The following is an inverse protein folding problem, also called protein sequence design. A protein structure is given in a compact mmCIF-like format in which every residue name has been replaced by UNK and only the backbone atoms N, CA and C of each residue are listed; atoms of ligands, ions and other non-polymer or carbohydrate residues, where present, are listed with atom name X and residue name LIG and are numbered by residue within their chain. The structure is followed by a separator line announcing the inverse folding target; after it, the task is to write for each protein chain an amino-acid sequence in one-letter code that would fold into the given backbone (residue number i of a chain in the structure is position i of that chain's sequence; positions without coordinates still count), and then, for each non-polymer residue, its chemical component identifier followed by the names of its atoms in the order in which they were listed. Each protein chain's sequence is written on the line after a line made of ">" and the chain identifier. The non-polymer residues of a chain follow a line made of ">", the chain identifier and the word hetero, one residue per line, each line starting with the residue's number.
data_IF_348065515829
#
_entry.id   IF_348065515829
#
_cell.length_a   1.000
_cell.length_b   1.000
_cell.length_c   1.000
_cell.angle_alpha   90.00
_cell.angle_beta   90.00
_cell.angle_gamma   90.00
#
_symmetry.space_group_name_H-M   'P 1'
#
loop_
_entity.id
_entity.type
_entity.pdbx_description
1 polymer ?
#
# COMPACT_ATOMS: atom_id res chain seq x y z
N UNK A 1 21.54 -8.12 7.45
CA UNK A 1 22.03 -8.95 6.41
C UNK A 1 20.41 -9.58 5.44
N UNK A 2 20.44 -9.03 3.97
CA UNK A 2 18.97 -9.59 3.49
C UNK A 2 19.23 -10.78 2.58
N UNK A 3 18.82 -12.04 3.26
CA UNK A 3 18.70 -13.29 2.90
C UNK A 3 18.76 -13.57 1.31
N UNK A 4 17.84 -12.51 1.24
CA UNK A 4 16.94 -12.93 -0.30
C UNK A 4 17.18 -12.15 -1.38
N UNK A 5 18.51 -11.18 -1.32
CA UNK A 5 19.52 -10.47 -2.13
C UNK A 5 20.34 -11.18 -2.30
N UNK A 6 20.71 -12.06 -3.82
CA UNK A 6 21.59 -12.39 -4.59
C UNK A 6 23.28 -11.57 -4.87
N UNK A 7 22.29 -10.22 -4.94
CA UNK A 7 23.36 -8.70 -5.34
C UNK A 7 24.65 -9.20 -4.56
N UNK A 8 25.36 -8.46 -5.43
CA UNK A 8 26.81 -8.12 -4.36
C UNK A 8 27.07 -6.67 -3.58
N UNK A 9 26.25 -6.15 -4.11
CA UNK A 9 26.27 -4.43 -3.95
C UNK A 9 25.87 -4.02 -2.64
N UNK A 10 26.84 -3.88 -1.23
CA UNK A 10 25.80 -3.17 -0.29
C UNK A 10 24.88 -1.87 -0.07
N UNK A 11 24.07 -1.59 0.45
CA UNK A 11 23.35 -0.26 0.63
C UNK A 11 22.85 -0.13 2.28
N UNK A 12 22.89 1.58 2.28
CA UNK A 12 22.36 1.94 3.34
C UNK A 12 20.95 2.10 2.79
N UNK A 13 19.71 1.15 4.33
CA UNK A 13 18.50 1.39 3.96
C UNK A 13 18.17 2.52 5.28
N UNK A 14 17.32 3.33 4.78
CA UNK A 14 16.82 4.72 6.00
C UNK A 14 15.37 4.66 5.83
N UNK A 15 14.58 4.70 6.77
CA UNK A 15 13.81 4.61 7.40
C UNK A 15 13.11 6.41 7.81
N UNK A 16 11.93 6.74 7.20
CA UNK A 16 11.88 7.51 6.94
C UNK A 16 10.51 7.66 7.31
N UNK A 17 10.02 8.97 8.40
CA UNK A 17 8.56 9.21 8.97
C UNK A 17 8.20 10.15 8.36
N UNK A 18 6.97 10.39 7.58
CA UNK A 18 6.55 11.01 6.86
C UNK A 18 4.78 11.73 7.03
N UNK A 19 4.91 12.28 7.99
CA UNK A 19 3.05 12.83 8.78
C UNK A 19 2.23 14.01 7.73
N UNK A 20 1.03 13.77 7.32
CA UNK A 20 0.40 14.57 6.83
C UNK A 20 -0.70 15.36 8.22
N UNK A 21 -0.91 16.34 7.97
CA UNK A 21 -1.66 17.37 9.22
C UNK A 21 -2.44 18.17 8.53
N UNK A 22 -3.84 18.04 9.74
CA UNK A 22 -4.63 18.89 9.46
C UNK A 22 -4.65 20.13 9.38
N UNK A 23 -4.94 21.35 8.19
CA UNK A 23 -4.44 22.50 7.83
C UNK A 23 -5.24 23.35 8.94
N UNK A 24 -6.25 22.97 9.94
CA UNK A 24 -7.19 23.44 10.73
C UNK A 24 -6.33 23.82 12.37
N UNK A 25 -5.60 22.06 12.17
CA UNK A 25 -4.83 22.10 13.66
C UNK A 25 -3.93 21.12 13.68
N UNK A 26 -2.61 21.79 13.34
CA UNK A 26 -1.03 21.38 13.23
C UNK A 26 -1.09 20.32 14.30
N UNK A 27 -1.52 19.95 15.34
CA UNK A 27 -1.15 19.15 16.39
C UNK A 27 -2.41 17.75 16.11
N UNK A 28 -3.00 17.87 14.78
CA UNK A 28 -3.92 16.91 14.49
C UNK A 28 -3.77 16.18 13.05
N UNK A 29 -1.98 14.85 13.25
CA UNK A 29 -1.91 13.98 12.44
C UNK A 29 -3.16 13.51 11.96
N UNK A 30 -3.29 13.49 10.52
CA UNK A 30 -3.92 12.81 9.50
C UNK A 30 -3.93 11.32 8.47
N UNK A 31 -2.54 11.38 8.57
CA UNK A 31 -1.69 10.71 7.93
C UNK A 31 -0.64 10.20 8.27
N UNK A 32 0.07 8.93 8.52
CA UNK A 32 1.56 8.94 8.88
C UNK A 32 1.81 7.51 8.26
N UNK A 33 2.98 8.12 7.70
CA UNK A 33 3.91 6.91 6.50
C UNK A 33 5.13 6.93 7.15
N UNK A 34 5.39 5.48 7.10
CA UNK A 34 6.78 5.41 7.48
C UNK A 34 7.29 4.89 5.97
N UNK A 35 8.09 5.46 5.86
CA UNK A 35 8.88 5.59 4.02
C UNK A 35 10.31 4.34 4.21
N UNK A 36 11.01 4.30 2.87
CA UNK A 36 11.88 3.57 3.05
C UNK A 36 13.21 3.67 1.60
N UNK A 37 14.22 4.28 1.98
CA UNK A 37 14.77 4.68 1.06
C UNK A 37 16.72 3.99 1.24
N UNK A 38 16.99 3.03 -0.22
CA UNK A 38 17.78 2.65 0.13
C UNK A 38 19.21 3.58 -0.84
N UNK A 39 20.11 3.48 -0.32
CA UNK A 39 21.32 4.30 -0.83
C UNK A 39 22.33 3.35 -1.21
N UNK A 40 23.01 3.36 -2.41
CA UNK A 40 24.38 1.90 -2.77
C UNK A 40 25.83 3.45 -2.38
N UNK A 41 26.67 2.51 -2.57
CA UNK A 41 28.02 3.43 -2.79
C UNK A 41 28.66 4.65 -3.79
N UNK A 42 27.68 4.06 -4.95
CA UNK A 42 27.29 4.93 -5.79
C UNK A 42 26.74 6.35 -5.59
N UNK A 43 26.20 6.23 -4.48
CA UNK A 43 24.88 7.47 -4.01
C UNK A 43 23.22 7.46 -4.77
N UNK A 44 23.32 5.99 -5.62
CA UNK A 44 22.03 6.27 -6.13
C UNK A 44 21.11 5.95 -4.78
N UNK A 45 19.98 6.62 -5.04
CA UNK A 45 18.98 6.59 -4.14
C UNK A 45 17.73 5.86 -4.68
N UNK A 46 17.00 5.10 -4.33
CA UNK A 46 15.53 4.72 -4.66
C UNK A 46 14.82 4.22 -3.66
N UNK A 47 13.33 3.91 -3.99
CA UNK A 47 12.56 4.01 -2.98
C UNK A 47 12.82 2.13 -2.50
N UNK A 48 12.99 1.79 -1.42
CA UNK A 48 13.23 0.62 -1.03
C UNK A 48 11.80 -0.47 -0.83
N UNK A 49 10.40 0.12 -1.45
CA UNK A 49 9.58 -0.17 -1.34
C UNK A 49 8.74 -0.40 0.54
N UNK A 50 8.20 -1.15 0.70
CA UNK A 50 7.30 -1.16 2.02
C UNK A 50 8.20 -1.80 3.12
N UNK A 51 8.39 -1.55 4.25
CA UNK A 51 9.05 -2.41 4.90
C UNK A 51 9.34 -3.02 5.16
N UNK A 52 10.64 -3.12 4.16
CA UNK A 52 11.68 -4.01 3.58
C UNK A 52 12.86 -4.40 4.98
N UNK A 53 12.88 -3.71 5.62
CA UNK A 53 13.95 -3.82 6.77
C UNK A 53 13.17 -5.17 7.90
N UNK A 54 11.85 -5.78 7.87
CA UNK A 54 11.17 -6.86 8.22
C UNK A 54 11.72 -8.61 7.62
N UNK A 55 12.15 -8.18 6.45
CA UNK A 55 12.90 -9.32 5.84
C UNK A 55 14.46 -9.38 6.26
N UNK A 56 15.09 -8.66 6.64
CA UNK A 56 16.39 -8.75 7.38
C UNK A 56 16.78 -9.09 8.30
N UNK A 57 17.88 -9.39 8.22
CA UNK A 57 18.46 -10.47 9.97
C UNK A 57 19.30 -9.62 10.29
N UNK A 58 19.93 -10.21 11.87
CA UNK A 58 21.02 -9.36 12.39
C UNK A 58 22.25 -10.56 11.76
N UNK A 59 23.21 -9.71 11.66
CA UNK A 59 25.14 -10.01 10.62
C UNK A 59 25.25 -11.08 12.58
N UNK A 60 25.63 -12.14 11.41
CA UNK A 60 26.57 -13.09 12.99
C UNK A 60 28.09 -12.15 12.92
N UNK A 61 29.18 -13.02 14.35
CA UNK A 61 30.18 -12.18 13.96
C UNK A 61 31.45 -12.47 13.12
N UNK A 62 31.25 -13.77 12.33
CA UNK A 62 31.69 -14.22 11.82
C UNK A 62 31.70 -13.69 10.10
N UNK A 63 30.25 -13.23 9.69
CA UNK A 63 30.11 -12.65 8.59
C UNK A 63 30.38 -11.23 8.32
N UNK A 64 30.00 -11.05 9.63
CA UNK A 64 30.37 -9.22 10.25
C UNK A 64 32.15 -9.06 9.74
N UNK A 65 33.17 -10.12 10.18
CA UNK A 65 34.36 -10.17 9.97
C UNK A 65 34.78 -10.20 8.49
N UNK A 66 33.69 -11.53 7.40
CA UNK A 66 33.82 -11.22 6.18
C UNK A 66 33.70 -9.54 5.00
N UNK A 67 32.83 -9.02 6.02
CA UNK A 67 32.46 -7.25 5.41
C UNK A 67 33.42 -6.33 6.17
N UNK A 68 34.61 -6.25 6.65
CA UNK A 68 35.14 -5.37 7.56
C UNK A 68 35.82 -4.71 6.91
N UNK A 69 35.35 -4.47 5.16
CA UNK A 69 35.94 -3.82 4.79
C UNK A 69 34.95 -2.84 4.09
N UNK A 70 33.89 -3.40 3.97
CA UNK A 70 32.44 -2.51 3.59
C UNK A 70 32.44 -1.71 4.86
N UNK A 71 32.32 -2.36 6.13
CA UNK A 71 32.39 -1.19 7.30
C UNK A 71 33.10 0.08 7.29
N UNK A 72 34.30 -0.41 7.16
CA UNK A 72 35.30 0.56 7.04
C UNK A 72 35.15 1.65 5.76
N UNK A 73 34.04 1.63 4.85
CA UNK A 73 34.56 2.47 3.45
C UNK A 73 33.85 3.43 3.83
N UNK A 74 34.53 4.59 2.94
CA UNK A 74 33.97 5.94 3.79
C UNK A 74 32.87 6.56 3.39
N UNK A 75 31.94 5.57 2.02
CA UNK A 75 31.05 6.34 1.27
C UNK A 75 29.65 6.16 2.54
N UNK A 76 29.60 5.07 3.49
CA UNK A 76 28.70 4.82 4.93
C UNK A 76 29.08 6.07 5.57
N UNK A 77 29.99 6.93 6.10
CA UNK A 77 30.36 8.07 6.65
C UNK A 77 29.63 9.30 6.09
N UNK A 78 29.38 8.81 4.54
CA UNK A 78 29.06 10.64 4.21
C UNK A 78 27.86 11.02 4.42
N UNK A 79 27.01 11.75 4.31
CA UNK A 79 26.32 12.58 4.06
C UNK A 79 25.14 11.90 3.92
N UNK A 80 24.11 10.46 3.63
CA UNK A 80 23.69 9.79 3.27
C UNK A 80 22.11 10.29 3.73
N UNK A 81 22.18 10.57 4.74
CA UNK A 81 20.92 11.08 5.70
C UNK A 81 20.21 12.15 4.67
N UNK A 82 20.94 13.12 4.44
CA UNK A 82 20.58 14.56 3.32
C UNK A 82 20.14 14.15 2.32
N UNK A 83 20.77 12.88 1.53
CA UNK A 83 20.72 12.40 0.65
C UNK A 83 19.26 11.52 0.41
N UNK A 84 18.90 10.77 1.64
CA UNK A 84 17.46 10.24 2.30
C UNK A 84 16.66 11.29 1.94
N UNK A 85 16.86 12.52 2.35
CA UNK A 85 15.76 13.09 2.73
C UNK A 85 15.71 14.33 1.55
N UNK A 86 16.72 13.88 0.79
CA UNK A 86 16.56 15.24 -0.52
C UNK A 86 15.31 13.98 -1.85
N UNK A 87 15.98 13.01 -1.60
CA UNK A 87 15.15 11.69 -2.74
C UNK A 87 13.70 11.65 -1.85
N UNK A 88 13.46 11.47 -0.61
CA UNK A 88 11.83 11.52 -0.07
C UNK A 88 10.88 12.36 -0.56
N UNK A 89 11.98 14.11 -0.51
CA UNK A 89 10.81 15.33 -0.18
C UNK A 89 10.81 15.28 -1.85
N UNK A 90 11.49 15.15 -2.90
CA UNK A 90 11.09 15.04 -4.04
C UNK A 90 10.12 14.00 -4.92
N UNK A 91 10.50 12.71 -4.45
CA UNK A 91 9.87 11.69 -4.50
C UNK A 91 8.66 11.43 -4.18
N UNK A 92 8.81 11.01 -2.90
CA UNK A 92 7.89 10.12 -1.66
C UNK A 92 7.03 11.10 -1.14
N UNK A 93 6.94 12.23 -0.46
CA UNK A 93 6.75 13.43 -0.15
C UNK A 93 5.48 13.74 -0.69
N UNK A 94 5.55 14.20 -2.23
CA UNK A 94 4.12 14.77 -2.88
C UNK A 94 3.37 13.85 -2.58
N UNK A 95 4.27 12.55 -3.27
CA UNK A 95 2.69 11.54 -3.38
C UNK A 95 2.31 10.99 -2.43
N UNK A 96 2.62 10.70 -0.79
CA UNK A 96 1.81 10.65 -0.03
C UNK A 96 1.03 11.65 0.38
N UNK A 97 0.97 12.91 0.17
CA UNK A 97 0.55 13.95 0.33
C UNK A 97 -0.83 14.13 -0.58
N UNK A 98 -0.24 13.72 -1.56
CA UNK A 98 -1.56 14.51 -2.24
C UNK A 98 -2.55 13.07 -2.70
N UNK A 99 -2.46 11.71 -2.19
CA UNK A 99 -3.18 10.41 -1.90
C UNK A 99 -4.02 11.27 -1.42
N UNK A 100 -3.66 11.47 0.06
CA UNK A 100 -4.24 11.79 1.71
C UNK A 100 -4.93 13.20 1.20
N UNK A 101 -4.75 14.09 0.55
CA UNK A 101 -5.48 15.10 -0.60
C UNK A 101 -6.56 14.86 -0.78
N UNK A 102 -6.83 13.92 -1.70
CA UNK A 102 -7.88 13.37 -2.98
C UNK A 102 -8.33 12.20 -2.16
N UNK A 103 -8.13 11.66 -1.07
CA UNK A 103 -8.73 10.88 -0.13
C UNK A 103 -9.76 11.88 0.58
N UNK A 104 -9.23 12.48 1.30
CA UNK A 104 -10.11 13.84 2.12
C UNK A 104 -11.09 14.65 1.11
N UNK A 105 -10.64 15.16 0.07
CA UNK A 105 -11.35 15.74 -0.63
C UNK A 105 -12.89 15.12 -1.18
N UNK A 106 -12.37 13.44 -2.05
CA UNK A 106 -13.68 12.67 -2.21
C UNK A 106 -14.44 12.35 -1.08
N UNK A 107 -14.31 12.33 0.30
CA UNK A 107 -14.85 11.94 1.42
C UNK A 107 -15.62 13.36 1.87
N UNK A 108 -15.07 14.58 1.38
CA UNK A 108 -15.48 15.48 1.95
C UNK A 108 -16.92 15.84 1.26
N UNK A 109 -16.40 15.87 -0.24
CA UNK A 109 -17.46 15.77 -1.44
C UNK A 109 -18.67 15.06 -1.12
N UNK A 110 -18.22 13.56 -0.99
CA UNK A 110 -19.40 12.29 -0.26
C UNK A 110 -20.17 13.05 0.87
N UNK A 111 -19.99 13.05 1.76
CA UNK A 111 -20.20 13.87 3.11
C UNK A 111 -21.41 15.26 2.82
N UNK A 112 -20.98 16.10 1.95
CA UNK A 112 -21.25 17.19 1.62
C UNK A 112 -22.52 16.95 0.84
N UNK A 113 -22.32 16.17 -0.60
CA UNK A 113 -23.80 15.94 -0.95
C UNK A 113 -24.71 15.16 -0.63
N UNK A 114 -24.36 14.30 0.54
CA UNK A 114 -25.18 13.40 1.35
C UNK A 114 -25.94 14.38 2.36
N UNK A 115 -25.17 15.15 2.83
CA UNK A 115 -25.49 16.27 4.07
C UNK A 115 -26.82 17.67 3.07
N UNK A 116 -26.47 17.58 2.05
CA UNK A 116 -27.55 18.43 1.36
C UNK A 116 -28.60 18.50 1.01
N UNK A 117 -28.43 16.96 0.35
CA UNK A 117 -29.41 15.99 -0.07
C UNK A 117 -30.51 15.93 1.03
N UNK A 118 -30.32 15.62 2.58
CA UNK A 118 -31.13 15.38 3.13
C UNK A 118 -31.35 17.08 3.68
N UNK A 119 -30.72 17.98 4.41
CA UNK A 119 -31.06 19.29 5.16
C UNK A 119 -31.73 19.90 4.11
N UNK A 120 -31.50 20.03 2.52
CA UNK A 120 -32.22 21.05 1.82
C UNK A 120 -33.43 20.33 1.19
N UNK A 121 -34.22 19.16 1.56
CA UNK A 121 -35.59 18.54 1.65
C UNK A 121 -36.03 18.85 2.32
N UNK A 122 -35.36 18.57 4.00
CA UNK A 122 -35.87 19.28 5.28
C UNK A 122 -36.01 20.56 5.59
N UNK A 123 -35.33 21.72 4.86
CA UNK A 123 -35.63 22.97 4.59
C UNK A 123 -36.83 23.28 3.48
N UNK A 124 -36.89 23.02 2.34
CA UNK A 124 -38.33 22.67 1.73
C UNK A 124 -39.27 22.35 2.34
N UNK A 125 -39.60 21.54 2.85
CA UNK A 125 -40.59 20.81 3.56
C UNK A 125 -40.86 22.33 4.72
N UNK A 126 -39.94 22.51 5.59
CA UNK A 126 -40.79 23.74 6.44
C UNK A 126 -40.76 24.79 6.17
N UNK A 127 -39.94 24.96 4.66
CA UNK A 127 -40.48 26.30 3.59
C UNK A 127 -41.67 26.48 3.42
N UNK A 128 -42.31 25.19 2.75
CA UNK A 128 -43.78 25.02 2.43
C UNK A 128 -44.83 25.18 3.27
N UNK A 129 -44.27 24.15 4.25
CA UNK A 129 -45.55 24.47 5.50
C UNK A 129 -45.20 25.57 6.33
N UNK A 130 -44.02 26.89 5.96
CA UNK A 130 -44.09 28.28 6.63
C UNK A 130 -45.31 28.75 5.58
N UNK A 131 -44.96 29.07 4.37
CA UNK A 131 -45.67 29.49 3.14
C UNK A 131 -47.70 29.32 3.39
N UNK A 132 -47.72 27.85 3.66
CA UNK A 132 -49.53 28.06 4.00
C UNK A 132 -49.76 28.13 5.41
N UNK A 133 -49.26 28.08 6.42
CA UNK A 133 -48.83 29.52 7.15
C UNK A 133 -49.34 30.27 7.59
N UNK A 134 -48.57 30.80 6.57
CA UNK A 134 -48.73 32.22 6.08
C UNK A 134 -50.34 32.70 5.80
N UNK A 135 -50.45 32.14 5.05
CA UNK A 135 -51.41 31.97 4.16
C UNK A 135 -53.10 31.63 4.87
N UNK A 136 -52.99 30.55 5.49
CA UNK A 136 -53.95 30.43 6.93
C UNK A 136 -54.04 31.85 8.27
N UNK A 137 -52.72 32.19 8.10
CA UNK A 137 -53.24 33.36 8.89
C UNK A 137 -53.39 34.67 8.24
N UNK A 138 -53.56 35.47 7.26
CA UNK A 138 -53.90 35.67 6.62
C UNK A 138 -55.51 36.08 6.17
N UNK A 139 -55.97 34.22 6.27
CA UNK A 139 -57.41 33.85 5.95
C UNK A 139 -58.31 33.94 7.43
N UNK A 140 -57.56 34.91 8.53
CA UNK A 140 -58.05 34.81 9.91
C UNK A 140 -57.71 33.81 10.51
N UNK A 141 -57.26 32.69 10.71
CA UNK A 141 -56.73 31.69 11.54
C UNK A 141 -55.81 31.32 12.50
N UNK A 142 -55.83 31.05 13.72
CA UNK A 142 -55.19 31.34 14.51
C UNK A 142 -54.30 30.52 14.67
N UNK A 143 -52.88 30.40 13.77
CA UNK A 143 -51.83 29.67 13.71
C UNK A 143 -50.50 30.68 14.09
N UNK A 144 -50.43 31.61 15.12
CA UNK A 144 -49.04 32.64 14.94
C UNK A 144 -48.02 31.24 15.09
N UNK A 145 -48.11 30.67 16.58
CA UNK A 145 -47.49 30.26 17.22
C UNK A 145 -46.35 29.24 16.29
N UNK A 146 -47.20 28.12 15.24
CA UNK A 146 -46.59 27.46 14.57
C UNK A 146 -46.21 27.95 13.28
N UNK A 147 -46.81 29.21 13.02
CA UNK A 147 -45.84 30.00 11.94
C UNK A 147 -44.19 30.99 12.27
N UNK A 148 -44.47 30.93 13.73
CA UNK A 148 -42.90 31.32 14.21
C UNK A 148 -41.56 30.11 14.47
N UNK A 149 -42.52 29.03 14.83
CA UNK A 149 -42.11 27.65 15.07
C UNK A 149 -41.54 27.32 14.04
N UNK A 150 -42.29 27.19 12.32
CA UNK A 150 -41.35 26.81 11.21
C UNK A 150 -40.45 27.50 11.15
N UNK A 151 -40.71 29.11 11.17
CA UNK A 151 -39.59 30.30 10.56
C UNK A 151 -38.44 29.81 11.51
N UNK A 152 -38.15 29.43 12.69
CA UNK A 152 -36.64 29.36 13.49
C UNK A 152 -36.84 27.90 13.14
N UNK A 153 -37.32 26.93 12.48
CA UNK A 153 -36.95 25.59 12.62
C UNK A 153 -36.07 25.73 10.69
N UNK A 154 -36.90 26.68 9.91
CA UNK A 154 -35.51 26.87 8.66
C UNK A 154 -35.01 27.78 9.25
N UNK A 155 -34.76 28.65 9.71
CA UNK A 155 -33.48 28.99 10.17
C UNK A 155 -32.06 28.11 10.60
N UNK A 156 -32.47 28.03 11.82
CA UNK A 156 -31.67 26.48 12.43
C UNK A 156 -31.02 25.91 11.76
N UNK A 157 -32.16 24.78 9.92
CA UNK A 157 -31.62 24.15 9.29
C UNK A 157 -31.03 24.74 8.42
N UNK A 158 -31.35 25.81 7.93
CA UNK A 158 -29.86 26.27 6.88
C UNK A 158 -28.72 27.06 7.39
N UNK A 159 -28.85 27.49 9.01
CA UNK A 159 -27.43 27.72 9.68
C UNK A 159 -26.69 26.21 10.35
N UNK A 160 -27.38 25.25 10.20
CA UNK A 160 -26.63 24.09 10.39
C UNK A 160 -25.82 23.56 9.00
N UNK A 161 -26.63 23.83 7.99
CA UNK A 161 -26.12 23.58 7.15
C UNK A 161 -25.07 24.48 6.08
N UNK A 162 -25.14 25.31 6.44
CA UNK A 162 -23.94 26.58 6.21
C UNK A 162 -22.69 25.96 6.97
N UNK A 163 -22.72 26.11 8.58
CA UNK A 163 -21.69 25.23 8.99
C UNK A 163 -21.35 24.07 9.14
N UNK A 164 -22.09 23.28 8.54
CA UNK A 164 -21.43 22.11 7.51
C UNK A 164 -20.93 22.13 6.49
N UNK A 165 -20.83 23.17 5.81
CA UNK A 165 -20.23 23.04 4.31
C UNK A 165 -18.91 23.56 5.03
N UNK A 166 -19.23 24.56 5.93
CA UNK A 166 -17.63 25.46 5.99
C UNK A 166 -16.86 24.29 6.88
N UNK A 167 -17.06 23.21 7.27
CA UNK A 167 -16.62 22.44 8.34
C UNK A 167 -16.08 21.68 7.35
N UNK A 168 -16.98 20.69 6.21
CA UNK A 168 -16.58 20.35 5.53
C UNK A 168 -15.45 20.81 4.26
N UNK A 169 -15.44 21.75 3.99
CA UNK A 169 -14.33 22.93 3.37
C UNK A 169 -13.33 23.20 3.89
N UNK A 170 -13.05 23.28 5.54
CA UNK A 170 -11.81 23.32 6.24
C UNK A 170 -11.10 21.52 6.05
N UNK A 171 -11.83 20.87 6.18
CA UNK A 171 -11.45 19.40 6.42
C UNK A 171 -10.46 19.38 4.93
N UNK A 172 -10.51 19.58 4.02
CA UNK A 172 -10.33 19.23 2.90
C UNK A 172 -8.84 19.88 2.48
N UNK A 173 -8.34 21.11 4.01
CA UNK A 173 -7.05 21.74 4.05
C UNK A 173 -6.03 20.75 4.82
N UNK A 174 -4.93 20.42 4.01
CA UNK A 174 -3.87 19.28 5.08
C UNK A 174 -2.65 19.81 4.58
N UNK A 175 -1.53 19.88 5.63
CA UNK A 175 -0.46 20.09 5.46
C UNK A 175 0.60 19.15 5.23
N UNK A 176 1.30 19.11 4.62
CA UNK A 176 2.26 18.22 4.82
C UNK A 176 3.53 18.60 5.55
N UNK A 177 4.05 17.93 6.88
CA UNK A 177 5.20 18.07 7.72
C UNK A 177 6.46 17.27 6.84
N UNK A 178 7.68 18.18 7.37
CA UNK A 178 9.03 17.45 7.06
C UNK A 178 9.01 16.11 7.31
N UNK A 179 9.61 15.60 6.55
CA UNK A 179 9.92 13.96 6.81
C UNK A 179 11.33 13.77 7.93
N UNK A 180 11.14 13.08 8.58
CA UNK A 180 12.54 12.76 9.46
C UNK A 180 13.01 11.56 9.39
N UNK A 181 14.33 11.32 10.12
CA UNK A 181 14.91 9.88 9.81
C UNK A 181 14.62 9.70 11.06
N UNK A 182 13.78 8.34 11.30
CA UNK A 182 13.33 7.34 12.58
C UNK A 182 14.49 6.33 12.64
N UNK A 183 15.50 6.23 11.31
CA UNK A 183 16.41 5.17 11.67
C UNK A 183 17.40 4.79 10.38
N UNK A 184 18.13 4.00 10.32
CA UNK A 184 18.78 3.58 9.65
C UNK A 184 19.62 2.15 9.52
N UNK A 185 19.79 1.41 8.81
CA UNK A 185 20.49 0.23 8.81
C UNK A 185 21.73 0.28 7.64
N UNK A 186 22.74 -0.74 7.62
CA UNK A 186 23.59 -0.92 6.68
C UNK A 186 23.56 -2.60 6.11
N UNK A 187 22.71 -2.64 4.86
CA UNK A 187 22.15 -3.63 4.57
C UNK A 187 23.52 -4.85 3.67
N UNK A 188 23.66 -5.75 3.95
CA UNK A 188 24.50 -6.37 3.34
C UNK A 188 23.96 -7.79 2.84
N UNK A 189 23.61 -7.54 1.10
CA UNK A 189 23.49 -8.58 0.45
C UNK A 189 23.92 -10.26 0.82
N UNK A 190 22.87 -11.33 0.53
CA UNK A 190 23.28 -12.84 1.04
C UNK A 190 24.46 -13.07 -0.19
N UNK A 191 24.37 -12.51 -1.16
CA UNK A 191 25.50 -12.75 -2.75
C UNK A 191 26.82 -12.59 -2.50
N UNK A 192 27.42 -11.11 -1.88
CA UNK A 192 27.99 -10.22 -1.30
C UNK A 192 29.14 -11.66 -0.28
N UNK A 193 28.12 -12.27 1.03
CA UNK A 193 28.36 -12.92 2.01
C UNK A 193 28.74 -14.41 1.20
N UNK A 194 27.78 -15.13 0.52
CA UNK A 194 28.41 -16.17 -0.94
C UNK A 194 29.55 -16.10 -1.52
N UNK A 195 29.86 -14.70 -2.39
CA UNK A 195 31.18 -14.82 -2.88
C UNK A 195 32.24 -14.40 -2.44
N UNK A 196 32.37 -13.85 -0.83
CA UNK A 196 33.40 -13.87 0.29
C UNK A 196 33.78 -15.63 0.84
N UNK A 197 32.82 -16.16 0.81
CA UNK A 197 33.14 -17.68 0.75
C UNK A 197 33.37 -18.56 -0.15
N UNK A 198 33.36 -17.94 -1.16
CA UNK A 198 34.09 -18.51 -2.18
C UNK A 198 33.00 -19.44 -2.69
N UNK A 199 31.44 -19.02 -2.78
CA UNK A 199 30.41 -20.25 -3.17
C UNK A 199 30.22 -19.38 -4.43
N UNK A 200 30.26 -20.49 -5.51
CA UNK A 200 29.95 -19.85 -7.27
C UNK A 200 28.49 -19.01 -7.21
N UNK A 201 28.56 -17.72 -7.22
CA UNK A 201 26.92 -17.06 -8.14
C UNK A 201 26.31 -17.26 -8.82
N UNK A 202 26.50 -18.83 -9.94
CA UNK A 202 26.56 -18.33 -11.20
C UNK A 202 25.18 -19.08 -11.48
N UNK A 203 24.69 -21.00 -11.01
CA UNK A 203 24.37 -21.63 -11.57
C UNK A 203 22.85 -21.60 -11.10
N UNK A 204 22.54 -21.29 -9.40
CA UNK A 204 21.18 -21.34 -9.28
C UNK A 204 20.35 -20.23 -8.91
N UNK A 205 21.23 -19.28 -9.49
CA UNK A 205 20.31 -17.32 -9.60
C UNK A 205 19.69 -17.44 -11.04
N UNK A 206 20.82 -18.09 -11.92
CA UNK A 206 20.23 -17.76 -13.33
C UNK A 206 19.21 -18.71 -13.29
N UNK A 207 19.22 -20.05 -13.09
CA UNK A 207 17.87 -20.76 -12.94
C UNK A 207 16.55 -20.54 -12.53
N UNK A 208 16.66 -19.70 -10.97
CA UNK A 208 15.68 -19.57 -10.18
C UNK A 208 14.99 -17.97 -10.74
N UNK A 209 16.34 -16.98 -11.68
CA UNK A 209 15.64 -16.21 -12.52
C UNK A 209 14.99 -16.72 -13.37
N UNK A 210 15.17 -17.52 -14.44
CA UNK A 210 14.27 -18.15 -15.65
C UNK A 210 12.88 -18.66 -14.87
N UNK A 211 13.04 -19.55 -13.88
CA UNK A 211 11.67 -20.35 -13.16
C UNK A 211 10.76 -18.98 -12.60
N UNK A 212 11.25 -17.95 -12.01
CA UNK A 212 10.46 -16.63 -12.15
C UNK A 212 9.97 -15.88 -13.26
N UNK A 213 11.10 -15.81 -14.22
CA UNK A 213 10.53 -15.14 -15.48
C UNK A 213 9.26 -15.95 -16.03
N UNK A 214 9.27 -17.04 -16.11
CA UNK A 214 8.53 -17.85 -16.51
C UNK A 214 7.34 -17.71 -16.05
N UNK A 215 7.23 -17.88 -14.72
CA UNK A 215 6.13 -18.11 -13.44
C UNK A 215 5.43 -16.67 -13.73
N UNK A 216 6.22 -15.45 -13.66
CA UNK A 216 5.35 -14.15 -14.36
C UNK A 216 4.97 -14.02 -15.55
N UNK A 217 5.40 -14.76 -16.30
CA UNK A 217 4.82 -14.78 -17.66
C UNK A 217 3.08 -16.00 -17.71
N UNK A 218 3.59 -17.11 -17.17
CA UNK A 218 2.12 -17.74 -17.28
C UNK A 218 1.14 -16.67 -16.72
N UNK A 219 1.53 -16.12 -15.50
CA UNK A 219 -0.12 -15.47 -14.39
C UNK A 219 -0.37 -14.40 -15.77
N UNK A 220 0.45 -13.66 -16.15
CA UNK A 220 -0.19 -12.75 -16.94
C UNK A 220 -0.57 -12.67 -18.11
N UNK A 221 0.02 -14.10 -18.63
CA UNK A 221 -1.04 -14.29 -20.06
C UNK A 221 -2.34 -15.31 -19.64
N UNK A 222 -2.62 -15.89 -18.14
CA UNK A 222 -3.82 -16.49 -17.93
C UNK A 222 -4.46 -15.68 -17.68
N UNK A 223 -4.32 -13.82 -16.91
CA UNK A 223 -5.00 -13.02 -16.88
C UNK A 223 -6.01 -12.46 -18.13
N UNK A 224 -4.52 -12.28 -19.19
CA UNK A 224 -5.14 -11.64 -20.59
C UNK A 224 -6.05 -12.46 -21.26
N UNK A 225 -5.84 -14.16 -20.83
CA UNK A 225 -6.73 -14.40 -21.73
C UNK A 225 -8.41 -14.49 -21.32
N UNK A 226 -8.17 -14.19 -19.93
CA UNK A 226 -9.50 -13.80 -19.26
C UNK A 226 -10.22 -12.51 -19.16
N UNK A 227 -9.30 -11.85 -20.38
CA UNK A 227 -9.06 -10.45 -21.21
C UNK A 227 -9.24 -9.09 -19.87
N UNK A 228 -8.92 -9.86 -19.27
CA UNK A 228 -8.27 -8.22 -18.20
C UNK A 228 -7.12 -7.95 -18.75
N UNK A 229 -6.49 -6.89 -17.94
CA UNK A 229 -5.89 -6.25 -17.94
C UNK A 229 -4.31 -6.42 -16.81
N UNK A 230 -3.30 -6.82 -17.18
CA UNK A 230 -2.47 -7.27 -15.89
C UNK A 230 -0.53 -6.77 -16.30
N UNK A 231 -0.64 -5.89 -15.64
CA UNK A 231 0.37 -4.87 -14.85
C UNK A 231 1.35 -5.42 -14.11
N UNK A 232 2.62 -5.46 -14.72
CA UNK A 232 3.87 -6.15 -13.82
C UNK A 232 4.33 -4.68 -13.16
N UNK A 233 4.10 -4.83 -11.69
CA UNK A 233 4.14 -3.91 -10.69
C UNK A 233 5.38 -4.81 -9.87
N UNK A 234 6.48 -5.39 -9.90
CA UNK A 234 7.11 -6.26 -9.27
C UNK A 234 8.57 -5.29 -8.87
N UNK A 235 8.74 -4.34 -10.00
CA UNK A 235 9.73 -3.50 -9.42
C UNK A 235 9.63 -2.52 -8.83
N UNK A 236 8.33 -2.63 -8.93
CA UNK A 236 7.79 -0.64 -7.77
C UNK A 236 7.96 -1.56 -6.38
N UNK A 237 8.03 -2.73 -5.86
CA UNK A 237 8.32 -3.16 -4.47
C UNK A 237 7.11 -3.19 -3.95
N UNK A 238 5.56 -2.72 -4.37
CA UNK A 238 5.01 -2.63 -3.48
C UNK A 238 3.99 -3.47 -2.79
N UNK A 239 4.64 -4.48 -2.72
CA UNK A 239 4.36 -5.50 -1.61
C UNK A 239 3.72 -7.24 -2.97
N UNK A 240 3.19 -7.19 -4.08
CA UNK A 240 2.92 -7.85 -4.74
C UNK A 240 3.65 -7.65 -6.34
N UNK A 241 3.37 -8.99 -6.69
CA UNK A 241 3.96 -8.36 -8.52
C UNK A 241 2.97 -8.54 -9.17
N UNK A 242 1.55 -8.66 -9.95
CA UNK A 242 0.88 -8.56 -10.58
C UNK A 242 -0.29 -7.32 -10.44
N UNK A 243 -0.40 -6.10 -10.57
CA UNK A 243 -1.27 -5.87 -10.24
C UNK A 243 -2.77 -6.09 -11.73
N UNK A 244 -4.06 -6.68 -11.43
CA UNK A 244 -5.19 -7.21 -12.29
C UNK A 244 -6.20 -6.02 -12.37
N UNK A 245 -6.48 -5.41 -13.08
CA UNK A 245 -7.73 -4.32 -13.04
C UNK A 245 -8.64 -5.49 -14.06
N UNK A 246 -9.75 -5.56 -12.26
CA UNK A 246 -10.87 -6.14 -12.78
C UNK A 246 -12.22 -5.28 -13.79
N UNK A 247 -13.08 -5.82 -15.14
CA UNK A 247 -13.49 -5.09 -14.83
C UNK A 247 -15.27 -4.61 -14.42
N UNK A 248 -15.27 -3.03 -14.54
CA UNK A 248 -16.29 -2.54 -13.81
C UNK A 248 -17.71 -3.84 -13.75
N UNK A 249 -18.51 -4.30 -12.45
CA UNK A 249 -19.72 -4.76 -12.55
C UNK A 249 -20.44 -3.95 -11.52
N UNK A 250 -21.54 -3.75 -11.92
CA UNK A 250 -22.85 -2.96 -11.13
C UNK A 250 -22.69 -1.63 -10.89
N UNK A 251 -22.38 -0.43 -11.20
CA UNK A 251 -21.81 0.10 -10.96
C UNK A 251 -20.67 0.65 -10.03
N UNK A 252 -20.09 -0.34 -9.42
CA UNK A 252 -18.62 -0.29 -8.47
C UNK A 252 -17.94 0.00 -9.45
N UNK A 253 -17.09 1.04 -8.90
CA UNK A 253 -15.55 1.32 -9.41
C UNK A 253 -14.96 -0.25 -9.67
N UNK A 254 -14.41 0.02 -10.78
CA UNK A 254 -12.80 -0.99 -11.23
C UNK A 254 -12.26 -1.41 -9.77
N UNK A 255 -12.84 -2.92 -9.60
CA UNK A 255 -11.83 -3.14 -8.92
C UNK A 255 -10.52 -3.76 -8.81
N UNK A 256 -9.27 -3.99 -8.41
CA UNK A 256 -7.67 -4.29 -8.28
C UNK A 256 -7.66 -5.87 -7.74
N UNK A 257 -7.37 -6.51 -8.57
CA UNK A 257 -6.82 -7.58 -7.74
C UNK A 257 -4.76 -7.87 -7.77
N UNK A 258 -4.22 -8.23 -6.59
CA UNK A 258 -2.93 -8.21 -6.42
C UNK A 258 -2.55 -9.40 -6.33
N UNK A 259 -1.65 -10.02 -6.95
CA UNK A 259 -1.11 -11.34 -7.26
C UNK A 259 0.57 -11.30 -6.40
N UNK A 260 0.82 -11.63 -5.82
CA UNK A 260 1.77 -12.52 -5.71
C UNK A 260 2.15 -14.12 -6.34
N UNK A 261 3.89 -13.93 -7.07
CA UNK A 261 3.72 -14.98 -8.23
C UNK A 261 4.97 -15.48 -7.54
N UNK A 262 4.71 -17.15 -7.23
CA UNK A 262 5.85 -17.87 -6.76
C UNK A 262 6.10 -18.70 -7.78
N UNK A 263 7.35 -19.07 -8.70
CA UNK A 263 7.60 -20.44 -9.59
C UNK A 263 8.38 -21.45 -8.82
N UNK A 264 8.34 -22.28 -8.74
CA UNK A 264 8.84 -23.70 -8.41
C UNK A 264 9.55 -24.73 -9.55
N UNK A 265 10.35 -24.57 -9.43
CA UNK A 265 10.67 -25.98 -10.27
C UNK A 265 10.32 -27.50 -9.92
N UNK A 266 9.66 -28.08 -10.86
CA UNK A 266 9.01 -29.26 -10.59
C UNK A 266 9.77 -30.65 -9.52
N UNK A 267 9.45 -30.85 -8.75
CA UNK A 267 9.68 -31.75 -7.61
C UNK A 267 9.89 -31.07 -6.45
N UNK A 268 9.81 -29.49 -6.48
CA UNK A 268 10.11 -28.72 -4.84
C UNK A 268 8.72 -29.01 -4.43
N UNK A 269 8.68 -29.69 -3.02
CA UNK A 269 7.79 -29.53 -1.65
C UNK A 269 7.85 -28.33 -1.31
N UNK A 270 7.89 -27.45 -1.35
CA UNK A 270 7.82 -25.88 -0.44
C UNK A 270 7.71 -24.90 -1.13
N UNK A 271 7.57 -23.95 -0.83
CA UNK A 271 7.30 -22.50 -1.08
C UNK A 271 7.77 -21.74 0.05
N UNK A 272 8.57 -21.12 -0.10
CA UNK A 272 9.33 -19.66 0.65
C UNK A 272 8.76 -19.13 0.94
N UNK A 273 7.76 -17.74 1.63
CA UNK A 273 7.01 -16.62 1.32
C UNK A 273 7.80 -15.51 2.69
N UNK A 274 8.21 -14.82 2.15
CA UNK A 274 8.80 -13.75 3.14
C UNK A 274 7.91 -12.98 4.25
N UNK A 275 7.69 -12.61 5.50
CA UNK A 275 7.46 -11.86 6.41
C UNK A 275 6.82 -11.06 5.91
N UNK A 276 7.15 -10.07 4.62
CA UNK A 276 6.35 -8.61 4.18
C UNK A 276 5.33 -9.52 3.03
N UNK A 277 5.73 -10.26 2.49
CA UNK A 277 4.63 -10.71 1.73
C UNK A 277 3.59 -11.82 2.61
N UNK A 278 3.48 -11.85 3.75
CA UNK A 278 2.49 -12.63 4.28
C UNK A 278 1.91 -11.59 4.86
N UNK A 279 2.40 -10.17 5.77
CA UNK A 279 1.83 -9.21 5.82
C UNK A 279 0.90 -8.40 5.25
N UNK A 280 1.25 -8.53 3.77
CA UNK A 280 0.87 -7.83 2.39
C UNK A 280 -0.53 -8.88 2.21
N UNK A 281 -0.49 -9.94 2.25
CA UNK A 281 -1.96 -10.76 1.70
C UNK A 281 -2.41 -10.70 3.06
N UNK A 282 -2.14 -10.51 4.16
CA UNK A 282 -3.39 -10.23 5.45
C UNK A 282 -3.89 -8.81 5.10
N UNK A 283 -2.94 -7.81 5.30
CA UNK A 283 -3.55 -6.51 4.93
C UNK A 283 -4.25 -6.28 3.81
N UNK A 284 -4.44 -7.06 3.01
CA UNK A 284 -5.18 -6.97 1.34
C UNK A 284 -5.90 -8.34 1.22
N UNK A 285 -6.36 -9.01 2.13
CA UNK A 285 -7.12 -10.06 2.30
C UNK A 285 -7.92 -10.28 1.09
N UNK A 286 -8.96 -9.32 0.92
CA UNK A 286 -10.19 -9.32 0.27
C UNK A 286 -9.96 -9.19 -1.14
N UNK A 287 -8.18 -8.42 -1.71
CA UNK A 287 -7.85 -8.72 -3.05
C UNK A 287 -6.44 -9.51 -3.64
N UNK A 288 -5.94 -9.92 -2.64
CA UNK A 288 -4.79 -10.91 -2.99
C UNK A 288 -4.82 -11.86 -2.75
N UNK A 289 -3.73 -12.33 -4.48
CA UNK A 289 -4.13 -14.00 -4.21
C UNK A 289 -2.38 -14.36 -4.28
N UNK A 290 -2.28 -15.58 -4.20
CA UNK A 290 -0.61 -15.84 -4.30
C UNK A 290 -0.90 -16.92 -5.30
N UNK A 291 -0.10 -17.44 -6.55
CA UNK A 291 -0.28 -17.35 -7.67
C UNK A 291 1.09 -18.33 -7.99
N UNK A 292 1.00 -19.35 -7.90
CA UNK A 292 2.08 -20.96 -7.91
C UNK A 292 1.85 -21.27 -9.58
N UNK A 293 3.60 -21.16 -10.22
CA UNK A 293 3.63 -21.81 -11.02
C UNK A 293 4.93 -23.04 -11.12
N UNK A 294 4.47 -23.99 -11.53
CA UNK A 294 5.64 -25.11 -11.47
C UNK A 294 6.37 -25.25 -12.71
N UNK A 295 7.38 -24.81 -13.54
CA UNK A 295 8.20 -24.85 -14.29
C UNK A 295 9.01 -26.30 -14.20
N UNK A 296 8.86 -27.02 -15.82
CA UNK A 296 9.64 -27.80 -16.05
C UNK A 296 10.14 -27.71 -17.36
N UNK A 297 11.55 -27.26 -17.31
CA UNK A 297 12.07 -27.01 -18.40
C UNK A 297 11.90 -25.38 -19.21
N UNK A 298 11.34 -25.57 -20.16
CA UNK A 298 10.28 -25.00 -21.26
C UNK A 298 8.95 -25.33 -21.16
N UNK A 299 8.17 -25.65 -20.49
CA UNK A 299 7.17 -25.89 -20.23
C UNK A 299 6.69 -25.74 -18.62
N UNK A 300 5.26 -25.60 -18.29
CA UNK A 300 5.08 -24.80 -16.71
C UNK A 300 3.25 -26.03 -16.95
N UNK A 301 3.08 -25.99 -15.18
CA UNK A 301 1.90 -25.97 -15.02
C UNK A 301 1.14 -25.22 -14.14
N UNK A 302 0.20 -25.24 -14.38
CA UNK A 302 -0.29 -23.30 -13.70
C UNK A 302 -1.00 -22.31 -14.56
N UNK A 303 -1.33 -21.48 -14.51
CA UNK A 303 -1.23 -20.54 -12.83
C UNK A 303 -2.03 -21.39 -11.46
N UNK A 304 -1.78 -21.65 -10.95
CA UNK A 304 -2.47 -22.22 -9.34
C UNK A 304 -2.96 -21.24 -8.40
N UNK A 305 -3.98 -20.63 -8.10
CA UNK A 305 -4.56 -19.64 -7.32
C UNK A 305 -4.70 -19.93 -6.31
N UNK A 306 -4.44 -19.21 -5.36
CA UNK A 306 -4.47 -19.81 -4.09
C UNK A 306 -4.95 -17.88 -3.07
N UNK A 307 -6.19 -18.23 -2.92
CA UNK A 307 -6.68 -16.84 -2.00
C UNK A 307 -6.96 -17.06 -0.58
N UNK A 308 -6.80 -15.74 -0.12
CA UNK A 308 -6.52 -16.07 1.31
C UNK A 308 -5.55 -17.00 1.68
N UNK A 309 -4.11 -16.66 1.78
CA UNK A 309 -3.15 -17.63 1.58
C UNK A 309 -2.77 -17.44 3.28
N UNK A 310 -2.69 -16.85 4.09
CA UNK A 310 -2.10 -16.78 5.20
C UNK A 310 -3.57 -16.56 6.47
N UNK A 311 -3.07 -16.80 7.35
CA UNK A 311 -4.40 -16.61 8.28
C UNK A 311 -3.74 -16.38 9.73
N UNK A 312 -2.78 -15.93 9.54
CA UNK A 312 -1.90 -15.39 10.98
C UNK A 312 -0.74 -14.62 10.22
N UNK A 313 0.14 -13.65 11.31
CA UNK A 313 1.29 -12.93 10.59
C UNK A 313 2.38 -14.31 11.36
N UNK A 314 3.27 -13.92 10.94
CA UNK A 314 4.72 -15.02 11.42
C UNK A 314 5.25 -14.38 12.87
N UNK A 315 5.79 -15.39 13.86
CA UNK A 315 6.03 -15.10 15.10
C UNK A 315 7.27 -14.40 14.75
N UNK A 316 7.43 -13.06 15.94
CA UNK A 316 8.22 -12.24 16.01
C UNK A 316 9.80 -12.18 15.61
N UNK A 317 10.74 -13.45 15.35
CA UNK A 317 11.51 -13.84 15.01
C UNK A 317 11.33 -14.59 13.45
N UNK A 318 10.69 -14.30 12.78
CA UNK A 318 10.45 -15.06 11.83
C UNK A 318 10.62 -14.53 10.46
N UNK A 319 11.59 -14.40 9.68
CA UNK A 319 11.50 -13.61 8.55
C UNK A 319 10.94 -14.11 7.42
N UNK A 320 11.04 -15.58 7.56
CA UNK A 320 9.90 -16.36 6.19
C UNK A 320 9.70 -17.17 6.23
N UNK A 321 8.66 -18.23 6.24
CA UNK A 321 8.00 -19.53 6.52
C UNK A 321 7.67 -20.03 5.00
N UNK A 322 8.23 -21.24 5.41
CA UNK A 322 8.38 -22.53 4.27
C UNK A 322 6.63 -23.30 4.45
N UNK A 323 5.70 -22.97 2.94
CA UNK A 323 5.01 -23.44 3.07
C UNK A 323 4.90 -24.82 2.72
N UNK A 324 4.02 -25.38 2.66
CA UNK A 324 3.89 -27.13 2.38
C UNK A 324 3.09 -27.27 0.52
N UNK A 325 3.69 -27.22 -0.32
CA UNK A 325 3.14 -26.95 -1.70
C UNK A 325 2.11 -28.30 -2.45
N UNK A 326 1.95 -29.59 -1.24
CA UNK A 326 0.83 -29.90 -2.17
C UNK A 326 -0.44 -29.50 -0.87
N UNK A 327 -0.29 -29.20 0.42
CA UNK A 327 -1.37 -28.37 0.96
C UNK A 327 -1.52 -27.06 0.13
N UNK A 328 -0.68 -26.36 -0.48
CA UNK A 328 -1.16 -25.00 -1.13
C UNK A 328 -2.03 -25.56 -2.66
N UNK A 329 -1.67 -26.40 -3.49
CA UNK A 329 -2.06 -26.44 -4.61
C UNK A 329 -4.00 -27.37 -4.62
N UNK A 330 -3.65 -27.96 -3.19
CA UNK A 330 -4.96 -28.64 -3.01
C UNK A 330 -6.47 -27.41 -2.25
N UNK A 331 -5.94 -26.24 -2.48
CA UNK A 331 -6.37 -25.25 -2.12
C UNK A 331 -6.81 -24.04 -3.69
N UNK A 332 -5.87 -24.99 -4.34
CA UNK A 332 -5.97 -24.12 -5.47
C UNK A 332 -7.07 -23.92 -6.43
N UNK A 333 -7.70 -22.51 -7.17
CA UNK A 333 -8.16 -23.05 -7.95
C UNK A 333 -7.81 -21.97 -9.39
N UNK A 334 -8.60 -22.47 -10.17
CA UNK A 334 -8.09 -21.83 -11.61
C UNK A 334 -8.61 -20.45 -11.54
N UNK A 335 -8.01 -19.91 -12.95
CA UNK A 335 -7.76 -18.81 -12.89
C UNK A 335 -9.10 -18.20 -13.31
N UNK A 336 -10.13 -17.06 -12.90
CA UNK A 336 -11.59 -17.49 -13.29
C UNK A 336 -11.61 -15.69 -12.92
#
# INVERSE_FOLDING_TARGET
>A
VDPNDPGVTPRVLFIIDHSVRDGNDENRTVSRRMQFVAIDAEGRAENAGWAPHLDLQPIGEEERRMVADVLASPWISSDLERMALGYATERLVPAHFEEVKDRRERMADRTLAAVQARLVKEINFWQDRYLKLQGDLRAGKEVRMNLENARRTVDDLTTRLERRRRDLAAMRHVISATPVIAGGALVIPAGLLATRRGEEPGVDAAARKYVEAVAMRAVMEAERALGREAIDVSAEKCGWDVTVLLPETDGTAPKTRHIEVKGRAKGQTTVTVSRNEILYGLNQADKFVLAIVLVDGDEYEGPFYIREPFDREPGWAVTSVNLDLASLLNRAEQPH
#
